data_IF_968424274249
#
_entry.id   IF_968424274249
#
_cell.length_a   1.000
_cell.length_b   1.000
_cell.length_c   1.000
_cell.angle_alpha   90.00
_cell.angle_beta   90.00
_cell.angle_gamma   90.00
#
_symmetry.space_group_name_H-M   'P 1'
#
loop_
_entity.id
_entity.type
_entity.pdbx_description
1 polymer ?
#
# COMPACT_ATOMS: atom_id res chain seq x y z
N UNK A 1 31.74 -18.88 14.45
CA UNK A 1 31.36 -17.40 13.40
C UNK A 1 30.03 -17.75 13.59
N UNK A 2 29.43 -16.67 14.28
CA UNK A 2 27.55 -17.32 13.90
C UNK A 2 26.91 -17.12 12.61
N UNK A 3 26.36 -18.36 12.16
CA UNK A 3 25.63 -18.02 11.09
C UNK A 3 24.65 -17.21 10.86
N UNK A 4 24.56 -16.34 9.69
CA UNK A 4 23.62 -15.11 9.66
C UNK A 4 22.58 -16.56 9.07
N UNK A 5 20.93 -16.14 9.93
CA UNK A 5 20.03 -16.37 9.11
C UNK A 5 19.73 -15.75 7.46
N UNK A 6 20.03 -16.57 6.35
CA UNK A 6 19.37 -16.14 5.31
C UNK A 6 18.54 -16.24 5.64
N UNK A 7 17.77 -15.49 6.16
CA UNK A 7 16.02 -15.02 5.51
C UNK A 7 16.03 -15.52 4.20
N UNK A 8 15.11 -16.48 3.69
CA UNK A 8 14.44 -16.82 2.18
C UNK A 8 15.37 -15.61 0.89
N UNK A 9 16.41 -15.35 0.40
CA UNK A 9 16.26 -14.28 -0.36
C UNK A 9 15.11 -14.76 -1.75
N UNK A 10 13.85 -13.58 -1.75
CA UNK A 10 12.70 -13.97 -2.55
C UNK A 10 13.26 -13.10 -4.28
N UNK A 11 13.35 -13.69 -5.15
CA UNK A 11 13.29 -13.69 -6.75
C UNK A 11 12.70 -13.73 -6.88
N UNK A 12 11.69 -12.70 -8.04
CA UNK A 12 10.36 -13.26 -9.20
C UNK A 12 10.87 -12.40 -10.43
N UNK A 13 10.10 -12.89 -11.16
CA UNK A 13 10.05 -12.80 -12.42
C UNK A 13 9.04 -12.35 -13.37
N UNK A 14 8.92 -10.94 -13.65
CA UNK A 14 7.51 -10.33 -14.32
C UNK A 14 7.72 -10.39 -15.69
N UNK A 15 7.34 -10.20 -16.54
CA UNK A 15 7.55 -10.43 -18.34
C UNK A 15 8.80 -11.04 -18.42
N UNK A 16 9.68 -10.17 -18.49
CA UNK A 16 11.34 -10.21 -19.31
C UNK A 16 11.94 -9.85 -17.68
N UNK A 17 11.71 -9.04 -17.02
CA UNK A 17 12.83 -8.66 -16.22
C UNK A 17 12.74 -9.63 -14.86
N UNK A 18 14.07 -9.61 -14.27
CA UNK A 18 13.79 -10.21 -13.17
C UNK A 18 14.07 -9.20 -11.83
N UNK A 19 13.36 -9.64 -10.55
CA UNK A 19 13.74 -8.71 -9.49
C UNK A 19 13.81 -9.36 -8.69
N UNK A 20 14.69 -8.39 -7.38
CA UNK A 20 14.66 -9.45 -5.75
C UNK A 20 13.53 -8.32 -5.12
N UNK A 21 13.15 -8.87 -3.80
CA UNK A 21 12.51 -8.68 -2.92
C UNK A 21 13.33 -8.41 -1.88
N UNK A 22 13.56 -7.13 -1.47
CA UNK A 22 14.65 -6.40 -0.85
C UNK A 22 13.77 -6.14 0.39
N UNK A 23 13.90 -6.34 1.88
CA UNK A 23 13.68 -5.64 2.59
C UNK A 23 14.75 -4.18 3.60
N UNK A 24 14.49 -2.96 2.24
CA UNK A 24 15.63 -1.50 2.38
C UNK A 24 15.04 -1.26 4.07
N UNK A 25 16.64 -0.87 4.42
CA UNK A 25 16.47 0.07 5.69
C UNK A 25 16.09 1.62 5.85
N UNK A 26 15.41 1.62 6.29
CA UNK A 26 15.16 3.43 6.60
C UNK A 26 15.85 4.41 7.33
N UNK A 27 16.34 5.24 7.08
CA UNK A 27 16.92 6.29 8.07
C UNK A 27 16.20 6.07 9.14
N UNK A 28 14.81 6.68 9.50
CA UNK A 28 13.97 6.23 10.80
C UNK A 28 14.14 5.00 11.60
N UNK A 29 14.78 4.25 10.86
CA UNK A 29 14.45 2.82 11.83
C UNK A 29 13.61 2.15 10.87
N UNK A 30 13.82 0.44 10.89
CA UNK A 30 12.47 0.10 10.07
C UNK A 30 13.03 -0.17 8.72
N UNK A 31 11.95 -1.34 8.44
CA UNK A 31 12.34 -1.71 6.61
C UNK A 31 11.06 -1.57 5.71
N UNK A 32 11.39 -1.17 4.55
CA UNK A 32 10.31 -1.23 3.61
C UNK A 32 10.56 -1.86 2.53
N UNK A 33 9.71 -3.00 1.66
CA UNK A 33 9.88 -3.79 1.20
C UNK A 33 9.65 -2.73 -0.05
N UNK A 34 11.04 -3.59 -1.28
CA UNK A 34 10.72 -3.04 -2.48
C UNK A 34 11.45 -4.31 -3.37
N UNK A 35 11.09 -3.50 -4.68
CA UNK A 35 11.56 -4.60 -5.73
C UNK A 35 12.69 -3.97 -6.92
N UNK A 36 13.62 -4.64 -6.33
CA UNK A 36 15.08 -4.12 -7.40
C UNK A 36 14.98 -4.82 -8.57
N UNK A 37 15.32 -4.05 -9.51
CA UNK A 37 15.77 -4.82 -11.01
C UNK A 37 16.95 -5.25 -10.87
N UNK A 38 16.97 -7.30 -10.82
CA UNK A 38 18.25 -8.14 -10.64
C UNK A 38 18.67 -8.35 -12.26
N UNK A 39 19.91 -8.92 -12.34
CA UNK A 39 21.05 -9.17 -13.34
C UNK A 39 20.83 -10.50 -13.13
N UNK A 40 19.87 -11.32 -14.62
CA UNK A 40 19.79 -12.48 -14.56
C UNK A 40 21.57 -13.50 -14.53
N UNK A 41 22.60 -13.15 -15.18
CA UNK A 41 23.75 -13.33 -15.34
C UNK A 41 24.30 -12.96 -13.80
N UNK A 42 24.38 -12.62 -12.79
CA UNK A 42 24.60 -12.01 -11.17
C UNK A 42 23.75 -13.44 -10.39
N UNK A 43 22.74 -13.28 -10.88
CA UNK A 43 21.36 -14.54 -10.14
C UNK A 43 22.43 -15.86 -10.35
N UNK A 44 22.49 -15.90 -11.56
CA UNK A 44 23.04 -17.28 -12.17
C UNK A 44 24.65 -17.63 -11.48
N UNK A 45 25.68 -16.93 -11.37
CA UNK A 45 27.19 -16.79 -11.09
C UNK A 45 27.10 -17.09 -9.45
N UNK A 46 25.70 -16.54 -8.76
CA UNK A 46 25.59 -16.48 -6.99
C UNK A 46 24.67 -17.86 -6.75
N UNK A 47 23.66 -18.13 -7.31
CA UNK A 47 22.78 -19.40 -7.25
C UNK A 47 23.14 -20.98 -7.85
N UNK A 48 23.58 -20.82 -9.25
CA UNK A 48 24.10 -21.54 -10.09
C UNK A 48 22.78 -21.09 -11.44
N UNK A 49 23.42 -21.42 -12.55
CA UNK A 49 22.38 -21.73 -13.76
C UNK A 49 20.88 -22.20 -13.92
N UNK A 50 20.50 -23.08 -12.82
CA UNK A 50 19.06 -23.89 -12.57
C UNK A 50 18.61 -23.12 -11.91
N UNK A 51 18.78 -22.02 -10.88
CA UNK A 51 18.27 -21.69 -9.74
C UNK A 51 17.08 -20.54 -10.57
N UNK A 52 17.53 -20.16 -12.02
CA UNK A 52 16.85 -19.21 -12.44
C UNK A 52 15.21 -20.07 -13.20
N UNK A 53 14.83 -21.69 -12.85
CA UNK A 53 14.05 -22.20 -13.00
C UNK A 53 13.37 -22.42 -12.35
N UNK A 54 13.54 -21.89 -11.03
CA UNK A 54 12.69 -22.12 -9.75
C UNK A 54 12.30 -20.35 -8.87
N UNK A 55 12.68 -19.11 -9.84
CA UNK A 55 12.18 -18.21 -9.69
C UNK A 55 10.50 -17.88 -10.48
N UNK A 56 9.43 -17.84 -9.45
CA UNK A 56 8.29 -17.57 -9.56
C UNK A 56 7.77 -16.71 -10.93
N UNK A 57 6.84 -17.02 -12.19
CA UNK A 57 6.84 -16.37 -13.39
C UNK A 57 5.60 -15.37 -13.48
N UNK A 58 5.49 -14.53 -14.13
CA UNK A 58 4.19 -13.66 -13.73
C UNK A 58 4.43 -13.01 -14.91
N UNK A 59 2.91 -12.90 -16.00
CA UNK A 59 3.11 -12.29 -17.23
C UNK A 59 3.08 -10.31 -17.17
N UNK A 60 2.89 -10.17 -15.95
CA UNK A 60 2.94 -8.93 -15.67
C UNK A 60 2.31 -8.36 -14.48
N UNK A 61 2.38 -6.94 -14.04
CA UNK A 61 1.84 -6.46 -13.07
C UNK A 61 0.36 -6.14 -12.98
N UNK A 62 -0.94 -6.25 -11.87
CA UNK A 62 -1.98 -5.95 -12.26
C UNK A 62 -2.45 -4.96 -11.01
N UNK A 63 -3.47 -4.70 -11.13
CA UNK A 63 -3.91 -4.15 -9.66
C UNK A 63 -5.54 -4.38 -9.38
N UNK A 64 -5.63 -5.36 -8.67
CA UNK A 64 -7.18 -5.50 -8.48
C UNK A 64 -7.42 -5.27 -7.10
N UNK A 65 -8.13 -4.19 -6.59
CA UNK A 65 -8.39 -4.25 -5.13
C UNK A 65 -9.37 -5.49 -4.53
N UNK A 66 -8.97 -5.84 -3.45
CA UNK A 66 -10.09 -6.26 -2.62
C UNK A 66 -8.89 -6.49 -0.76
N UNK A 67 -9.98 -6.01 0.24
CA UNK A 67 -9.34 -6.43 1.02
C UNK A 67 -9.92 -7.45 2.17
N UNK A 68 -11.00 -8.44 1.56
CA UNK A 68 -11.65 -8.96 2.06
C UNK A 68 -11.15 -10.70 1.76
N UNK A 69 -11.32 -10.17 0.32
CA UNK A 69 -10.61 -11.84 -0.49
C UNK A 69 -9.19 -11.34 -1.53
N UNK A 70 -8.25 -10.79 -0.99
CA UNK A 70 -7.08 -10.41 -1.51
C UNK A 70 -6.41 -11.33 -2.44
N UNK A 71 -5.98 -11.28 -2.74
CA UNK A 71 -5.15 -12.16 -4.15
C UNK A 71 -3.71 -11.69 -4.33
N UNK A 72 -2.93 -12.56 -3.80
CA UNK A 72 -1.91 -11.80 -4.36
C UNK A 72 -1.18 -11.93 -5.60
N UNK A 73 -1.91 -12.76 -6.18
CA UNK A 73 -1.85 -12.89 -7.74
C UNK A 73 -3.42 -13.37 -8.52
N UNK A 74 -3.28 -12.42 -9.40
CA UNK A 74 -4.44 -12.70 -10.31
C UNK A 74 -4.48 -13.37 -11.70
N UNK A 75 -5.02 -14.50 -12.12
CA UNK A 75 -4.51 -15.23 -13.02
C UNK A 75 -2.78 -15.41 -12.99
N UNK A 76 -2.29 -14.38 -14.14
CA UNK A 76 -0.74 -14.33 -14.39
C UNK A 76 -0.20 -13.25 -13.95
N UNK A 77 -0.75 -12.33 -13.32
CA UNK A 77 -0.22 -10.91 -13.15
C UNK A 77 -0.08 -10.99 -11.71
N UNK A 78 1.34 -10.29 -11.20
CA UNK A 78 1.51 -10.12 -9.68
C UNK A 78 0.68 -8.69 -9.34
N UNK A 79 -0.21 -8.62 -8.40
CA UNK A 79 -0.96 -7.69 -8.11
C UNK A 79 0.19 -6.74 -6.79
N UNK A 80 -0.05 -5.18 -7.43
CA UNK A 80 0.60 -4.66 -6.76
C UNK A 80 -0.54 -3.77 -5.81
N UNK A 81 -1.51 -3.91 -5.60
CA UNK A 81 -2.41 -4.01 -4.36
C UNK A 81 -2.00 -4.60 -2.85
N UNK A 82 -1.75 -4.34 -1.76
CA UNK A 82 -1.43 -5.14 -0.88
C UNK A 82 -2.29 -5.80 -0.05
N UNK A 83 -1.73 -6.74 1.18
CA UNK A 83 -2.97 -7.04 1.82
C UNK A 83 -2.81 -6.13 3.08
N UNK A 84 -4.45 -5.86 4.06
CA UNK A 84 -4.08 -5.36 5.08
C UNK A 84 -3.72 -5.87 6.08
N UNK A 85 -3.04 -5.49 7.27
CA UNK A 85 -3.17 -6.78 8.59
C UNK A 85 -4.32 -6.17 9.43
N UNK A 86 -5.67 -5.68 9.29
CA UNK A 86 -6.65 -5.41 10.13
C UNK A 86 -7.40 -6.43 9.69
N UNK A 87 -8.49 -6.94 10.67
CA UNK A 87 -9.75 -7.90 10.00
C UNK A 87 -10.72 -7.16 10.99
N UNK A 88 -11.53 -6.99 10.52
CA UNK A 88 -13.24 -6.23 11.03
C UNK A 88 -13.31 -7.40 12.30
N UNK A 89 -14.09 -6.35 13.80
CA UNK A 89 -14.26 -7.21 14.70
C UNK A 89 -15.30 -6.88 15.02
N UNK A 90 -16.39 -6.86 15.40
CA UNK A 90 -17.54 -6.43 16.73
C UNK A 90 -17.26 -5.85 17.52
N UNK A 91 -17.26 -4.86 18.01
CA UNK A 91 -17.30 -4.09 19.42
C UNK A 91 -17.47 -2.44 19.46
N UNK A 92 -17.22 -2.02 20.01
CA UNK A 92 -17.18 -0.27 20.39
C UNK A 92 -16.25 0.42 19.78
N UNK A 93 -16.50 1.26 19.09
CA UNK A 93 -15.01 2.01 18.93
C UNK A 93 -15.04 3.74 19.50
N UNK A 94 -15.25 3.43 20.70
CA UNK A 94 -15.21 5.13 21.05
C UNK A 94 -14.78 6.71 20.36
N UNK A 95 -13.08 5.95 20.50
CA UNK A 95 -12.45 6.91 19.68
C UNK A 95 -12.60 7.43 18.04
N UNK A 96 -12.88 6.13 17.72
CA UNK A 96 -12.51 6.37 16.02
C UNK A 96 -14.03 7.35 15.78
N UNK A 97 -15.31 6.81 16.49
CA UNK A 97 -16.95 7.50 16.71
C UNK A 97 -16.36 8.71 16.39
N UNK A 98 -15.38 8.91 17.76
CA UNK A 98 -15.34 10.39 18.21
C UNK A 98 -14.89 11.06 16.97
N UNK A 99 -13.81 10.52 16.42
CA UNK A 99 -13.30 11.13 15.38
C UNK A 99 -13.61 11.02 13.88
N UNK A 100 -14.21 10.53 13.37
CA UNK A 100 -15.33 10.39 12.69
C UNK A 100 -16.29 11.49 12.55
N UNK A 101 -17.05 11.23 13.88
CA UNK A 101 -18.10 12.48 13.51
C UNK A 101 -17.45 13.78 14.24
N UNK A 102 -16.29 14.04 14.27
CA UNK A 102 -15.66 15.38 14.56
C UNK A 102 -15.33 15.83 12.90
N UNK A 103 -14.66 14.96 12.22
CA UNK A 103 -14.82 15.28 10.96
C UNK A 103 -15.99 15.25 9.73
N UNK A 104 -16.78 14.80 10.27
CA UNK A 104 -18.33 14.65 9.04
C UNK A 104 -19.38 15.32 9.77
N UNK A 105 -19.14 15.96 11.16
CA UNK A 105 -19.68 16.45 11.77
C UNK A 105 -22.20 15.97 12.00
N UNK A 106 -22.77 16.91 11.22
CA UNK A 106 -24.01 16.15 11.01
C UNK A 106 -23.85 15.50 10.11
N UNK A 107 -22.60 15.06 8.81
CA UNK A 107 -23.04 13.92 8.03
C UNK A 107 -22.14 12.52 8.68
N UNK A 108 -22.23 12.56 9.55
CA UNK A 108 -21.54 11.12 10.37
C UNK A 108 -21.85 9.98 9.36
N UNK A 109 -23.36 9.55 9.43
CA UNK A 109 -23.55 8.18 8.81
C UNK A 109 -22.78 8.16 7.14
N UNK A 110 -22.86 9.29 6.76
CA UNK A 110 -22.28 9.37 5.29
C UNK A 110 -20.65 9.05 5.25
N UNK A 111 -19.98 9.72 6.77
CA UNK A 111 -18.73 9.20 6.88
C UNK A 111 -18.50 7.95 6.95
N UNK A 112 -19.07 7.58 7.95
CA UNK A 112 -19.25 5.72 8.01
C UNK A 112 -19.64 5.06 7.12
N UNK A 113 -20.30 5.47 6.39
CA UNK A 113 -20.35 4.58 4.84
C UNK A 113 -19.41 4.66 3.96
N UNK A 114 -18.84 5.58 3.97
CA UNK A 114 -17.73 5.96 3.30
C UNK A 114 -16.42 5.27 3.37
N UNK A 115 -15.96 5.16 4.86
CA UNK A 115 -15.05 4.58 5.91
C UNK A 115 -15.46 2.54 5.14
N UNK A 116 -16.84 2.58 5.23
CA UNK A 116 -16.89 1.06 5.15
C UNK A 116 -16.59 0.41 4.00
N UNK A 117 -17.01 1.60 2.80
CA UNK A 117 -16.71 1.48 1.25
C UNK A 117 -15.53 1.07 0.82
N UNK A 118 -15.16 2.17 1.43
CA UNK A 118 -13.22 2.09 1.18
C UNK A 118 -12.66 0.68 1.61
N UNK A 119 -13.06 0.01 2.39
CA UNK A 119 -12.91 -1.31 3.09
C UNK A 119 -13.73 -2.43 1.90
N UNK A 120 -15.12 -2.27 2.08
CA UNK A 120 -15.70 -3.94 1.58
C UNK A 120 -16.06 -3.53 0.02
N UNK A 121 -15.83 -2.55 -0.66
CA UNK A 121 -15.85 -2.33 -2.61
C UNK A 121 -14.94 -1.18 -2.63
N UNK A 122 -13.91 -1.40 -2.37
CA UNK A 122 -12.57 -0.94 -2.70
C UNK A 122 -12.56 -0.10 -4.66
N UNK A 123 -13.27 -0.94 -5.10
CA UNK A 123 -13.34 -0.46 -6.85
C UNK A 123 -14.49 0.76 -6.85
N UNK A 124 -15.46 0.84 -6.08
CA UNK A 124 -16.38 2.02 -6.07
C UNK A 124 -15.86 3.41 -5.97
N UNK A 125 -16.27 4.21 -6.77
CA UNK A 125 -15.94 5.43 -7.21
C UNK A 125 -16.32 6.20 -6.27
N UNK A 126 -15.90 6.64 -5.18
CA UNK A 126 -16.44 7.95 -4.19
C UNK A 126 -16.16 9.21 -3.96
N UNK A 127 -17.01 10.28 -3.58
CA UNK A 127 -16.64 11.66 -3.52
C UNK A 127 -15.02 12.18 -3.17
N UNK A 128 -14.65 13.14 -3.52
CA UNK A 128 -13.15 12.86 -3.14
C UNK A 128 -13.76 14.31 -1.67
N UNK A 129 -12.99 13.64 -1.14
CA UNK A 129 -13.19 14.64 0.68
C UNK A 129 -12.35 15.72 0.50
N UNK A 130 -12.92 16.46 1.01
CA UNK A 130 -12.64 18.15 0.53
C UNK A 130 -12.34 18.50 2.19
N UNK A 131 -11.60 18.48 3.10
CA UNK A 131 -11.32 19.04 4.67
C UNK A 131 -10.86 20.38 4.77
N UNK A 132 -11.76 21.26 4.78
CA UNK A 132 -11.44 22.64 4.97
C UNK A 132 -11.73 22.84 6.75
N UNK A 133 -10.68 23.60 6.92
CA UNK A 133 -11.06 24.51 7.86
C UNK A 133 -10.14 25.73 8.13
N UNK A 134 -11.06 26.58 8.74
CA UNK A 134 -10.24 28.35 8.99
C UNK A 134 -9.27 27.84 10.38
N UNK A 135 -9.17 27.34 11.27
CA UNK A 135 -8.56 27.24 12.34
C UNK A 135 -7.58 26.24 12.10
N UNK A 136 -6.15 26.16 12.56
CA UNK A 136 -5.34 25.30 12.58
C UNK A 136 -5.52 24.07 13.66
N UNK A 137 -4.59 22.82 13.56
CA UNK A 137 -5.25 21.72 14.54
C UNK A 137 -6.11 21.54 14.81
N UNK A 138 -7.53 21.17 13.82
CA UNK A 138 -8.62 20.46 13.94
C UNK A 138 -9.09 18.98 13.37
N UNK A 139 -7.72 18.51 13.37
CA UNK A 139 -8.01 16.57 13.53
C UNK A 139 -7.92 16.62 12.41
N UNK A 140 -7.61 17.21 11.38
CA UNK A 140 -7.61 16.92 10.09
C UNK A 140 -5.87 15.75 9.30
N UNK A 141 -5.34 16.23 9.84
CA UNK A 141 -3.72 15.13 10.02
C UNK A 141 -3.96 13.95 10.56
N UNK A 142 -5.09 14.28 11.93
CA UNK A 142 -4.76 12.76 12.47
C UNK A 142 -6.00 11.97 12.12
N UNK A 143 -6.79 12.55 11.15
CA UNK A 143 -7.96 12.14 10.37
C UNK A 143 -7.15 11.10 9.43
N UNK A 144 -6.54 12.18 8.12
CA UNK A 144 -5.27 11.19 7.68
C UNK A 144 -4.94 10.38 7.84
N UNK A 145 -3.71 10.31 9.40
CA UNK A 145 -2.89 9.31 9.83
C UNK A 145 -3.46 7.93 10.29
N UNK A 146 -5.34 7.99 10.51
CA UNK A 146 -6.20 6.96 10.86
C UNK A 146 -6.42 6.13 9.73
N UNK A 147 -6.57 7.15 8.30
CA UNK A 147 -6.57 6.17 7.46
C UNK A 147 -5.34 5.57 6.99
N UNK A 148 -4.08 6.25 6.92
CA UNK A 148 -3.00 5.69 6.90
C UNK A 148 -2.87 4.48 7.22
N UNK A 149 -3.28 4.17 8.84
CA UNK A 149 -3.06 3.31 9.60
C UNK A 149 -3.78 1.98 9.56
N UNK A 150 -4.91 2.47 9.18
CA UNK A 150 -6.60 1.25 8.69
C UNK A 150 -5.82 0.63 7.12
N UNK A 151 -5.53 1.68 5.88
CA UNK A 151 -5.69 0.75 4.66
C UNK A 151 -4.07 1.22 4.56
N UNK A 152 -2.99 1.12 5.12
CA UNK A 152 -1.46 0.78 5.18
C UNK A 152 -0.91 1.15 4.03
N UNK A 153 -0.12 0.00 3.16
CA UNK A 153 0.74 0.37 2.05
C UNK A 153 -0.47 1.03 0.75
N UNK A 154 -1.69 0.73 1.24
CA UNK A 154 -2.94 0.90 -0.03
C UNK A 154 -3.18 2.42 0.48
N UNK A 155 -2.68 3.45 0.83
CA UNK A 155 -2.23 5.07 1.19
C UNK A 155 -0.91 5.39 0.80
N UNK A 156 -1.32 6.45 0.11
CA UNK A 156 0.43 7.51 0.01
C UNK A 156 -0.14 8.80 0.31
N UNK A 157 0.70 9.74 1.00
CA UNK A 157 0.77 11.09 0.96
C UNK A 157 1.45 11.45 -0.23
N UNK A 158 1.09 12.89 -0.81
CA UNK A 158 1.70 13.40 -1.93
C UNK A 158 1.45 14.44 -1.79
N UNK A 159 2.58 15.30 -1.70
CA UNK A 159 2.50 16.94 -1.39
C UNK A 159 2.21 17.12 -3.02
N UNK A 160 2.13 18.97 -3.41
CA UNK A 160 1.54 19.63 -4.54
C UNK A 160 3.04 18.84 -6.04
N UNK A 161 4.62 19.21 -5.20
CA UNK A 161 5.41 19.04 -6.57
C UNK A 161 5.24 17.01 -6.84
N UNK A 162 4.49 16.12 -6.29
CA UNK A 162 4.53 14.92 -6.79
C UNK A 162 3.44 14.51 -7.88
N UNK A 163 2.43 15.92 -8.37
CA UNK A 163 1.52 16.01 -8.93
C UNK A 163 1.95 16.11 -10.41
N UNK A 164 3.29 17.16 -10.22
CA UNK A 164 3.84 17.74 -11.66
C UNK A 164 5.50 16.66 -12.13
N UNK A 165 5.02 15.67 -11.29
CA UNK A 165 6.44 14.22 -12.01
C UNK A 165 5.73 13.58 -12.98
N UNK A 166 6.53 13.40 -14.11
CA UNK A 166 6.07 12.86 -15.26
C UNK A 166 6.00 11.12 -14.37
N UNK A 167 6.26 10.86 -13.45
CA UNK A 167 6.84 9.52 -12.62
C UNK A 167 5.12 9.37 -11.73
N UNK A 168 4.08 8.69 -12.36
CA UNK A 168 2.76 8.08 -11.32
C UNK A 168 3.07 7.34 -10.74
N UNK A 169 4.12 6.55 -10.79
CA UNK A 169 4.29 4.84 -10.49
C UNK A 169 4.06 4.77 -9.20
N UNK A 170 4.17 5.98 -8.04
CA UNK A 170 4.25 5.78 -6.98
C UNK A 170 2.96 5.82 -6.03
N UNK A 171 2.14 6.23 -6.73
CA UNK A 171 1.01 6.58 -6.48
C UNK A 171 -0.43 5.71 -7.21
N UNK A 172 0.02 5.60 -8.59
CA UNK A 172 -1.12 4.61 -9.70
C UNK A 172 -1.19 3.42 -8.78
N UNK A 173 -2.52 3.26 -8.86
CA UNK A 173 -3.00 1.77 -7.88
C UNK A 173 -3.08 1.79 -6.56
N UNK A 174 -2.64 2.69 -6.01
CA UNK A 174 -3.22 3.59 -4.60
C UNK A 174 -5.04 3.59 -4.80
N UNK A 175 -5.26 3.01 -3.15
CA UNK A 175 -6.91 2.77 -3.00
C UNK A 175 -6.68 4.48 -2.60
N UNK A 176 -5.83 5.07 -1.74
CA UNK A 176 -5.90 6.26 -1.59
C UNK A 176 -4.68 7.21 -1.85
N UNK A 177 -5.11 8.52 -2.62
CA UNK A 177 -3.94 9.36 -2.34
C UNK A 177 -4.65 10.83 -1.75
N UNK A 178 -3.38 10.74 -0.40
CA UNK A 178 -3.99 11.82 0.53
C UNK A 178 -2.88 13.34 0.18
N UNK A 179 -3.69 14.39 0.04
CA UNK A 179 -2.81 15.77 -0.53
C UNK A 179 -2.43 16.54 0.76
N UNK A 180 -1.52 16.84 1.07
CA UNK A 180 -1.57 17.95 2.36
C UNK A 180 -0.69 19.08 1.52
N UNK A 181 -1.99 20.59 1.75
CA UNK A 181 -0.90 21.80 1.54
C UNK A 181 -0.05 22.10 2.71
N UNK A 182 1.05 21.72 2.14
CA UNK A 182 2.36 22.05 2.80
C UNK A 182 2.39 23.78 2.30
#
# INVERSE_FOLDING_TARGET
MKQGNFENEEFIRVGTTLYKLVNQPRLNGGYVKKRIVWNNETLRQDYGKDYLATVPKYDGFCTVPDHVDYRPVVDKFLNLYEPIGHRPQQGEFPCIRSLVRHIFGEQYELGMDYLQLLYLQPVQKLPILLLVSEERNTGKSTFLNFLKAVFQNNVTFNTNEDFRSQFNSDWAGKLLIVVDEV
#
